data_IF_193903424076
#
_entry.id   IF_193903424076
#
_cell.length_a   1.000
_cell.length_b   1.000
_cell.length_c   1.000
_cell.angle_alpha   90.00
_cell.angle_beta   90.00
_cell.angle_gamma   90.00
#
_symmetry.space_group_name_H-M   'P 1'
#
loop_
_entity.id
_entity.type
_entity.pdbx_description
1 polymer ?
#
# COMPACT_ATOMS: atom_id res chain seq x y z
N UNK A 1 15.31 9.81 17.20
CA UNK A 1 15.35 10.09 15.73
C UNK A 1 16.29 8.76 15.85
N UNK A 2 15.40 8.28 14.56
CA UNK A 2 16.05 6.53 13.52
C UNK A 2 16.66 7.47 11.76
N UNK A 3 18.23 7.11 11.59
CA UNK A 3 18.59 7.09 10.53
C UNK A 3 18.02 6.06 9.49
N UNK A 4 17.69 6.18 8.57
CA UNK A 4 16.77 5.06 7.44
C UNK A 4 17.80 5.48 6.20
N UNK A 5 17.81 4.33 5.39
CA UNK A 5 18.28 3.94 4.18
C UNK A 5 17.54 5.02 3.23
N UNK A 6 17.31 5.37 1.96
CA UNK A 6 16.57 6.03 0.95
C UNK A 6 17.20 4.79 0.09
N UNK A 7 16.45 4.49 -1.26
CA UNK A 7 16.55 3.39 -2.09
C UNK A 7 15.85 3.80 -3.75
N UNK A 8 16.04 3.36 -4.54
CA UNK A 8 15.32 3.21 -5.81
C UNK A 8 14.96 2.30 -6.13
N UNK A 9 13.53 1.73 -6.03
CA UNK A 9 13.23 0.21 -6.65
C UNK A 9 12.15 0.76 -7.10
N UNK A 10 12.17 0.36 -8.23
CA UNK A 10 11.36 -0.07 -9.42
C UNK A 10 10.58 1.68 -9.76
N UNK A 11 11.78 2.66 -9.91
CA UNK A 11 11.32 3.81 -10.25
C UNK A 11 10.92 4.81 -8.87
N UNK A 12 10.53 3.83 -7.62
CA UNK A 12 10.10 4.73 -6.53
C UNK A 12 11.02 4.74 -5.28
N UNK A 13 10.98 5.88 -5.09
CA UNK A 13 11.83 6.55 -3.56
C UNK A 13 11.52 5.35 -2.46
N UNK A 14 12.01 4.73 -1.63
CA UNK A 14 11.04 3.80 -0.69
C UNK A 14 12.57 4.14 0.52
N UNK A 15 11.61 4.30 1.48
CA UNK A 15 12.18 4.07 2.61
C UNK A 15 12.77 2.87 3.26
N UNK A 16 14.13 2.28 3.40
CA UNK A 16 13.90 0.88 4.03
C UNK A 16 14.05 1.03 5.64
N UNK A 17 13.04 0.72 6.14
CA UNK A 17 12.75 0.61 7.65
C UNK A 17 13.80 -0.29 8.37
N UNK A 18 14.39 -1.10 8.11
CA UNK A 18 15.32 -1.92 8.37
C UNK A 18 14.60 -3.06 10.01
N UNK A 19 13.76 -3.36 9.05
CA UNK A 19 12.53 -4.28 9.70
C UNK A 19 12.04 -5.93 8.97
N UNK A 20 12.45 -6.61 8.87
CA UNK A 20 11.89 -7.97 8.66
C UNK A 20 10.32 -8.23 8.89
N UNK A 21 9.69 -8.84 7.74
CA UNK A 21 8.51 -9.61 8.50
C UNK A 21 8.64 -10.90 8.95
N UNK A 22 7.39 -11.43 9.38
CA UNK A 22 7.39 -12.66 10.00
C UNK A 22 7.99 -13.58 8.53
N UNK A 23 7.78 -13.50 7.33
CA UNK A 23 8.69 -14.29 6.21
C UNK A 23 9.62 -13.50 5.89
N UNK A 24 10.53 -14.05 6.53
CA UNK A 24 12.24 -13.79 5.84
C UNK A 24 12.59 -13.35 4.81
N UNK A 25 11.70 -13.69 3.79
CA UNK A 25 11.59 -13.09 2.65
C UNK A 25 11.14 -11.93 2.65
N UNK A 26 11.02 -11.00 3.38
CA UNK A 26 10.16 -9.51 2.79
C UNK A 26 10.62 -8.92 4.00
N UNK A 27 10.80 -7.72 3.69
CA UNK A 27 11.11 -6.41 4.27
C UNK A 27 10.20 -4.93 4.76
N UNK A 28 9.81 -4.82 5.66
CA UNK A 28 8.91 -3.54 6.07
C UNK A 28 9.62 -2.20 5.31
N UNK A 29 9.16 -1.23 3.91
CA UNK A 29 9.68 -0.09 3.60
C UNK A 29 8.69 0.93 3.56
N UNK A 30 8.93 2.16 3.08
CA UNK A 30 7.90 3.01 2.66
C UNK A 30 8.35 3.42 1.10
N UNK A 31 7.05 3.75 0.53
CA UNK A 31 7.53 4.28 -0.66
C UNK A 31 6.30 5.30 -0.68
N UNK A 32 5.63 5.74 0.08
CA UNK A 32 4.39 6.97 0.27
C UNK A 32 3.45 5.94 0.72
N UNK A 33 3.74 4.62 0.34
CA UNK A 33 2.32 3.91 1.70
C UNK A 33 3.02 2.69 2.22
N UNK A 34 2.63 1.70 3.22
CA UNK A 34 3.49 0.94 4.00
C UNK A 34 3.44 -0.18 3.07
N UNK A 35 4.60 -0.97 2.58
CA UNK A 35 4.66 -1.39 1.55
C UNK A 35 5.73 -2.44 1.57
N UNK A 36 5.83 -3.94 1.26
CA UNK A 36 6.64 -5.03 1.36
C UNK A 36 7.43 -5.04 0.17
N UNK A 37 8.77 -5.71 0.28
CA UNK A 37 9.80 -6.01 -0.64
C UNK A 37 10.51 -7.07 -0.46
N UNK A 38 11.18 -7.16 -1.33
CA UNK A 38 11.97 -8.94 -1.60
C UNK A 38 13.35 -8.05 -0.33
N UNK A 39 13.28 -8.86 0.40
CA UNK A 39 14.77 -8.80 1.94
C UNK A 39 16.34 -8.52 0.83
N UNK A 40 16.35 -9.47 -0.23
CA UNK A 40 17.21 -9.31 -0.80
C UNK A 40 17.49 -8.44 -1.76
N UNK A 41 16.36 -8.19 -2.70
CA UNK A 41 16.48 -6.57 -3.49
C UNK A 41 16.60 -5.74 -2.78
N UNK A 42 15.83 -5.49 -1.81
CA UNK A 42 16.23 -4.15 -0.78
C UNK A 42 17.80 -3.90 0.08
N UNK A 43 18.48 -5.50 0.19
CA UNK A 43 19.82 -5.27 0.99
C UNK A 43 20.54 -5.38 -0.28
N UNK A 44 20.26 -5.53 -1.40
CA UNK A 44 21.72 -5.31 -2.45
C UNK A 44 21.03 -4.08 -3.18
N UNK A 45 20.45 -3.24 -3.37
CA UNK A 45 19.90 -2.00 -3.55
C UNK A 45 21.01 -0.68 -2.66
N UNK A 46 21.62 -0.10 -4.13
CA UNK A 46 22.43 0.91 -3.38
C UNK A 46 21.67 2.11 -2.84
N UNK A 47 22.02 2.14 -1.48
CA UNK A 47 21.48 3.19 -1.09
C UNK A 47 21.71 4.90 -1.89
N UNK A 48 20.34 5.63 -2.39
CA UNK A 48 20.58 6.58 -2.78
C UNK A 48 21.19 8.26 -1.91
N UNK A 49 20.58 7.74 -0.55
CA UNK A 49 20.82 8.78 0.27
C UNK A 49 20.29 8.07 1.90
N UNK A 50 19.88 8.85 2.66
CA UNK A 50 19.56 8.38 3.97
C UNK A 50 18.32 9.86 4.41
N UNK A 51 17.28 9.31 5.62
CA UNK A 51 16.07 10.44 5.94
C UNK A 51 16.63 10.10 7.74
N UNK A 52 16.32 11.15 8.42
CA UNK A 52 16.04 10.98 9.74
C UNK A 52 14.38 11.44 10.22
N UNK A 53 14.08 9.96 10.84
CA UNK A 53 12.60 10.02 10.92
C UNK A 53 12.23 9.71 12.73
N UNK A 54 11.56 10.89 12.87
CA UNK A 54 11.08 10.83 14.35
C UNK A 54 10.62 9.57 14.74
N UNK A 55 10.39 9.19 16.21
CA UNK A 55 9.45 8.25 16.75
C UNK A 55 8.30 8.46 16.59
N UNK A 56 7.56 9.72 16.15
CA UNK A 56 6.71 10.08 16.29
C UNK A 56 6.40 9.20 14.99
N UNK A 57 6.62 9.68 14.37
CA UNK A 57 6.91 9.62 12.20
C UNK A 57 6.75 7.66 12.56
N UNK A 58 7.54 7.03 12.69
CA UNK A 58 7.83 5.86 12.49
C UNK A 58 6.47 4.62 13.16
N UNK A 59 6.21 5.25 14.20
CA UNK A 59 4.91 4.88 15.20
C UNK A 59 4.20 4.80 13.75
N UNK A 60 3.91 5.90 13.41
CA UNK A 60 2.72 6.43 12.68
C UNK A 60 2.75 5.68 11.44
N UNK A 61 3.88 5.54 10.39
CA UNK A 61 3.83 4.20 9.64
C UNK A 61 3.65 3.02 10.14
N UNK A 62 4.14 2.25 11.44
CA UNK A 62 4.04 1.29 11.62
C UNK A 62 2.79 0.89 12.30
N UNK A 63 1.55 1.54 13.20
CA UNK A 63 0.51 1.78 13.01
C UNK A 63 -0.37 1.44 11.64
N UNK A 64 0.12 1.97 10.42
CA UNK A 64 -0.46 1.47 9.10
C UNK A 64 -0.34 -0.17 8.82
N UNK A 65 1.06 -0.72 8.98
CA UNK A 65 1.28 -2.12 8.84
C UNK A 65 0.03 -3.39 10.16
N UNK A 66 0.42 -2.56 10.96
CA UNK A 66 -0.92 -3.33 12.21
C UNK A 66 -1.71 -3.32 12.18
N UNK A 67 -2.44 -2.13 11.50
CA UNK A 67 -4.02 -2.16 11.61
C UNK A 67 -4.60 -1.75 10.33
N UNK A 68 -3.16 -2.00 9.41
CA UNK A 68 -4.07 -2.14 7.41
C UNK A 68 -3.85 -3.96 7.43
N UNK A 69 -4.34 -3.91 5.61
CA UNK A 69 -4.09 -5.07 5.12
C UNK A 69 -3.68 -5.35 4.00
N UNK A 70 -3.57 -6.47 3.16
CA UNK A 70 -2.91 -6.29 1.97
C UNK A 70 -4.00 -6.22 1.26
N UNK A 71 -3.45 -5.38 0.08
CA UNK A 71 -4.57 -4.65 -1.32
C UNK A 71 -4.30 -6.38 -2.52
N UNK A 72 -4.86 -7.08 -2.83
CA UNK A 72 -4.82 -8.06 -3.61
C UNK A 72 -4.31 -7.80 -4.88
N UNK A 73 -4.15 -6.25 -5.33
CA UNK A 73 -4.31 -5.83 -6.62
C UNK A 73 -2.67 -5.45 -6.91
N UNK A 74 -2.19 -4.82 -6.00
CA UNK A 74 -0.85 -4.49 -5.59
C UNK A 74 0.23 -4.87 -4.54
N UNK A 75 -0.29 -5.48 -3.47
CA UNK A 75 0.29 -6.16 -2.64
C UNK A 75 0.92 -5.26 -1.36
N UNK A 76 0.12 -3.60 -1.58
CA UNK A 76 0.31 -2.56 -0.58
C UNK A 76 -0.46 -2.78 0.50
N UNK A 77 0.05 -2.31 1.78
CA UNK A 77 -1.08 -2.47 2.53
C UNK A 77 -1.70 -1.44 2.97
N UNK A 78 -2.62 -1.00 3.65
CA UNK A 78 -3.80 -0.23 3.42
C UNK A 78 -5.00 -0.65 4.49
N UNK A 79 -5.19 0.52 5.20
CA UNK A 79 -6.46 0.35 5.95
C UNK A 79 -7.59 0.94 5.81
N UNK A 80 -7.57 1.47 4.26
CA UNK A 80 -8.78 1.40 3.31
C UNK A 80 -9.02 0.55 2.04
N UNK A 81 -9.50 -0.31 2.32
CA UNK A 81 -9.79 -1.67 1.97
C UNK A 81 -11.35 -1.94 1.66
N UNK A 82 -11.51 -2.53 0.23
CA UNK A 82 -13.13 -2.82 -0.13
C UNK A 82 -13.20 -3.81 -1.27
N UNK A 83 -14.04 -4.76 -1.01
CA UNK A 83 -14.24 -5.80 -2.13
C UNK A 83 -14.28 -5.20 -3.45
N UNK A 84 -14.08 -6.29 -4.43
CA UNK A 84 -13.76 -5.60 -6.04
C UNK A 84 -15.23 -5.22 -6.44
N UNK A 85 -14.97 -4.40 -7.11
CA UNK A 85 -16.46 -4.12 -7.81
C UNK A 85 -17.15 -5.31 -8.70
N UNK A 86 -18.13 -4.86 -9.47
CA UNK A 86 -19.30 -5.75 -10.22
C UNK A 86 -18.39 -6.57 -11.22
N UNK A 87 -17.91 -5.26 -12.23
CA UNK A 87 -17.56 -5.54 -13.67
C UNK A 87 -15.90 -6.27 -13.19
N UNK A 88 -15.45 -6.77 -12.09
CA UNK A 88 -14.15 -7.30 -11.70
C UNK A 88 -14.20 -8.43 -10.41
N UNK A 89 -15.41 -8.77 -10.25
CA UNK A 89 -15.67 -9.44 -9.01
C UNK A 89 -14.94 -10.72 -9.06
N UNK A 90 -14.30 -10.66 -7.86
CA UNK A 90 -12.98 -12.03 -6.87
C UNK A 90 -13.55 -12.11 -5.82
N UNK A 91 -14.14 -13.05 -5.58
CA UNK A 91 -14.55 -13.63 -4.24
C UNK A 91 -13.00 -13.32 -3.01
N UNK A 92 -13.63 -12.61 -2.14
CA UNK A 92 -12.65 -12.37 -0.79
C UNK A 92 -11.63 -11.31 -1.05
N UNK A 93 -11.31 -11.25 -2.37
CA UNK A 93 -10.26 -10.32 -2.79
C UNK A 93 -10.66 -8.77 -1.55
N UNK A 94 -9.50 -8.12 -1.51
CA UNK A 94 -9.53 -6.90 -0.96
C UNK A 94 -8.59 -6.13 -1.75
N UNK A 95 -9.16 -4.56 -2.24
CA UNK A 95 -9.12 -3.59 -3.07
C UNK A 95 -8.07 -2.42 -2.35
N UNK A 96 -7.47 -1.59 -2.42
CA UNK A 96 -7.26 -0.11 -2.19
C UNK A 96 -7.49 0.88 -2.80
N UNK A 97 -7.79 1.72 -2.38
CA UNK A 97 -8.39 3.59 -3.04
C UNK A 97 -7.60 3.55 -4.31
N UNK A 98 -6.25 3.50 -4.14
CA UNK A 98 -5.77 3.55 -5.39
C UNK A 98 -5.59 2.95 -6.54
N UNK A 99 -5.59 1.75 -6.29
CA UNK A 99 -5.92 0.82 -7.03
C UNK A 99 -7.93 0.86 -7.91
N UNK A 100 -8.54 1.14 -6.86
CA UNK A 100 -9.57 1.45 -7.24
C UNK A 100 -9.96 2.67 -7.95
N UNK A 101 -9.22 4.01 -7.58
CA UNK A 101 -9.60 5.01 -8.51
C UNK A 101 -8.68 4.84 -9.93
N UNK A 102 -7.98 4.19 -9.92
CA UNK A 102 -6.71 3.47 -11.57
C UNK A 102 -8.06 2.60 -11.90
N UNK A 103 -8.56 1.36 -11.76
CA UNK A 103 -9.97 0.71 -12.63
C UNK A 103 -11.30 1.42 -12.43
N UNK A 104 -11.40 2.68 -11.80
CA UNK A 104 -12.55 3.81 -12.20
C UNK A 104 -12.09 4.22 -13.17
N UNK A 105 -10.79 4.54 -13.70
CA UNK A 105 -10.11 5.46 -14.71
C UNK A 105 -9.99 4.58 -16.09
N UNK A 106 -9.46 3.65 -16.10
CA UNK A 106 -9.50 2.30 -16.83
C UNK A 106 -11.23 2.02 -17.43
N UNK A 107 -11.50 1.38 -16.48
CA UNK A 107 -13.13 1.04 -17.15
C UNK A 107 -14.31 2.67 -17.91
N UNK A 108 -13.93 4.17 -16.98
CA UNK A 108 -14.31 4.95 -17.88
C UNK A 108 -14.12 5.34 -19.21
N UNK A 109 -12.57 5.25 -19.38
CA UNK A 109 -11.86 5.39 -20.65
C UNK A 109 -11.54 4.48 -21.77
N UNK A 110 -12.25 2.93 -21.24
CA UNK A 110 -11.95 1.84 -22.22
C UNK A 110 -13.58 1.53 -22.72
N UNK A 111 -14.12 1.83 -22.26
CA UNK A 111 -15.98 0.98 -21.91
C UNK A 111 -16.88 2.25 -21.96
N UNK A 112 -16.69 3.47 -21.19
CA UNK A 112 -17.74 4.60 -20.59
C UNK A 112 -18.31 3.82 -19.46
N UNK A 113 -18.18 2.89 -18.57
CA UNK A 113 -18.49 2.30 -17.65
C UNK A 113 -18.03 3.22 -16.39
N UNK A 114 -18.83 4.03 -15.33
CA UNK A 114 -18.46 3.85 -13.91
C UNK A 114 -18.62 2.95 -13.06
N UNK A 115 -17.65 2.60 -12.49
CA UNK A 115 -17.61 1.48 -11.09
C UNK A 115 -17.97 2.25 -10.06
N UNK A 116 -18.12 3.72 -9.80
CA UNK A 116 -18.54 4.19 -8.78
C UNK A 116 -17.28 4.56 -8.06
N UNK A 117 -17.02 5.50 -6.94
CA UNK A 117 -16.31 5.70 -6.25
C UNK A 117 -16.29 4.96 -5.05
N UNK A 118 -14.63 5.03 -4.56
CA UNK A 118 -14.37 4.04 -3.42
C UNK A 118 -14.98 4.33 -2.22
N UNK A 119 -15.99 5.06 -1.75
CA UNK A 119 -16.73 5.36 -0.90
C UNK A 119 -18.44 4.85 -1.25
N UNK A 120 -18.84 4.82 -1.98
CA UNK A 120 -20.23 4.53 -2.26
C UNK A 120 -20.88 3.53 -1.26
N UNK A 121 -20.31 2.85 -0.67
CA UNK A 121 -21.16 1.82 0.60
C UNK A 121 -21.00 2.65 1.78
N UNK A 122 -19.96 3.39 2.22
CA UNK A 122 -19.85 4.11 3.54
C UNK A 122 -21.03 4.54 4.34
N UNK A 123 -21.90 5.04 3.45
CA UNK A 123 -23.16 5.89 4.02
C UNK A 123 -24.14 4.96 3.98
N UNK A 124 -24.19 3.51 4.38
CA UNK A 124 -25.34 2.75 4.36
C UNK A 124 -25.62 2.26 5.68
N UNK A 125 -24.07 2.49 6.36
CA UNK A 125 -23.52 1.56 7.58
C UNK A 125 -23.65 2.50 8.70
N UNK A 126 -23.90 3.94 8.92
CA UNK A 126 -24.22 4.29 9.88
C UNK A 126 -25.89 4.87 10.20
N UNK A 127 -26.66 3.49 10.19
CA UNK A 127 -27.86 3.59 10.54
C UNK A 127 -27.72 2.40 11.34
N UNK A 128 -27.35 1.71 12.20
CA UNK A 128 -28.03 0.66 13.13
C UNK A 128 -27.82 1.25 14.52
#
# INVERSE_FOLDING_TARGET
MGKYELKIIDHKLVIDLNKMTDDYMESLAYDGMPSKYDTGELACTEPIGSIELSEHQVNKIMAEYENGSECDWCGGISKELRGPHLLDFVPSKKMCRSCWDMDRKNYLGAIGEDIGPFDANKRADSKS
#
